data_IF_709747475459
#
_entry.id   IF_709747475459
#
_cell.length_a   1.000
_cell.length_b   1.000
_cell.length_c   1.000
_cell.angle_alpha   90.00
_cell.angle_beta   90.00
_cell.angle_gamma   90.00
#
_symmetry.space_group_name_H-M   'P 1'
#
loop_
_entity.id
_entity.type
_entity.pdbx_description
1 polymer ?
#
# COMPACT_ATOMS: atom_id res chain seq x y z
N UNK A 1 -28.37 11.29 -18.40
CA UNK A 1 -27.13 10.54 -19.44
C UNK A 1 -25.93 10.52 -19.22
N UNK A 2 -25.48 11.28 -18.48
CA UNK A 2 -23.89 11.79 -18.07
C UNK A 2 -23.27 10.83 -17.89
N UNK A 3 -23.81 10.93 -16.56
CA UNK A 3 -23.57 9.74 -14.93
C UNK A 3 -23.23 8.36 -15.12
N UNK A 4 -24.01 8.17 -16.05
CA UNK A 4 -23.33 6.14 -16.54
C UNK A 4 -22.68 6.22 -17.63
N UNK A 5 -22.07 6.89 -18.66
CA UNK A 5 -21.19 6.92 -19.16
C UNK A 5 -19.52 6.95 -18.53
N UNK A 6 -19.76 7.89 -17.47
CA UNK A 6 -18.68 7.85 -16.21
C UNK A 6 -18.68 7.05 -15.35
N UNK A 7 -19.41 6.60 -15.33
CA UNK A 7 -19.31 4.99 -14.54
C UNK A 7 -18.13 3.99 -15.05
N UNK A 8 -18.77 3.38 -16.94
CA UNK A 8 -18.45 2.46 -17.19
C UNK A 8 -16.93 3.22 -17.81
N UNK A 9 -16.65 4.82 -18.28
CA UNK A 9 -15.25 4.93 -18.48
C UNK A 9 -14.02 4.54 -17.23
N UNK A 10 -14.79 5.00 -16.10
CA UNK A 10 -13.92 4.40 -14.73
C UNK A 10 -13.45 2.98 -14.43
N UNK A 11 -14.46 2.23 -14.87
CA UNK A 11 -14.33 0.49 -14.89
C UNK A 11 -13.45 0.11 -16.03
N UNK A 12 -13.54 0.88 -17.48
CA UNK A 12 -12.42 0.52 -18.54
C UNK A 12 -10.93 0.74 -18.06
N UNK A 13 -11.04 1.90 -17.40
CA UNK A 13 -9.48 2.40 -16.78
C UNK A 13 -8.94 1.34 -15.40
N UNK A 14 -9.99 0.69 -14.87
CA UNK A 14 -9.48 -0.25 -14.02
C UNK A 14 -9.17 -1.30 -14.50
N UNK A 15 -9.72 -1.82 -15.45
CA UNK A 15 -9.30 -3.70 -16.19
C UNK A 15 -7.87 -3.17 -17.17
N UNK A 16 -7.61 -2.28 -17.44
CA UNK A 16 -6.33 -1.70 -17.88
C UNK A 16 -4.83 -2.27 -17.07
N UNK A 17 -4.99 -2.36 -15.91
CA UNK A 17 -4.30 -2.42 -14.88
C UNK A 17 -4.21 -4.24 -14.86
N UNK A 18 -3.08 -4.94 -15.18
CA UNK A 18 -3.06 -6.06 -14.48
C UNK A 18 -1.73 -6.30 -13.80
N UNK A 19 -1.19 -7.45 -13.22
CA UNK A 19 -0.16 -7.64 -12.16
C UNK A 19 0.37 -8.89 -13.01
N UNK A 20 1.94 -8.74 -13.25
CA UNK A 20 2.29 -9.64 -13.38
C UNK A 20 4.31 -9.73 -13.21
N UNK A 21 4.47 -10.77 -12.58
CA UNK A 21 5.52 -11.07 -12.48
C UNK A 21 6.55 -10.17 -10.96
N UNK A 22 5.24 -10.00 -9.93
CA UNK A 22 5.30 -8.17 -9.07
C UNK A 22 5.74 -7.33 -9.90
N UNK A 23 5.07 -6.90 -10.96
CA UNK A 23 4.80 -5.62 -11.81
C UNK A 23 3.94 -5.37 -12.19
N UNK A 24 3.58 -3.48 -12.23
CA UNK A 24 2.09 -4.05 -12.63
C UNK A 24 2.07 -2.71 -13.71
N UNK A 25 1.22 -3.48 -14.69
CA UNK A 25 0.93 -3.18 -16.03
C UNK A 25 0.03 -2.00 -16.07
N UNK A 26 0.18 -1.14 -17.13
CA UNK A 26 -0.94 -0.14 -17.67
C UNK A 26 -1.16 -0.29 -18.86
N UNK A 27 -1.67 -1.28 -19.34
CA UNK A 27 -1.93 -1.10 -21.01
C UNK A 27 -3.07 0.16 -21.62
N UNK A 28 -2.66 1.00 -22.08
CA UNK A 28 -3.29 2.10 -22.31
C UNK A 28 -3.52 2.05 -24.17
N UNK A 29 -4.76 2.30 -24.28
CA UNK A 29 -4.73 2.81 -25.99
C UNK A 29 -4.80 3.98 -25.84
N UNK A 30 -4.84 4.95 -27.54
CA UNK A 30 -5.28 6.12 -27.18
C UNK A 30 -7.04 6.15 -27.02
N UNK A 31 -7.84 5.74 -26.87
CA UNK A 31 -9.26 5.97 -26.11
C UNK A 31 -9.14 5.89 -24.58
N UNK A 32 -7.87 5.32 -24.13
CA UNK A 32 -8.03 4.97 -22.84
C UNK A 32 -6.82 5.95 -22.05
N UNK A 33 -5.91 7.07 -23.16
CA UNK A 33 -5.11 7.86 -22.62
C UNK A 33 -6.52 8.85 -22.46
N UNK A 34 -7.49 9.08 -24.01
CA UNK A 34 -8.37 10.19 -23.90
C UNK A 34 -9.39 10.17 -22.62
N UNK A 35 -9.48 9.11 -22.09
CA UNK A 35 -10.71 9.09 -21.05
C UNK A 35 -9.98 8.98 -19.69
N UNK A 36 -9.11 8.18 -19.87
CA UNK A 36 -7.34 9.17 -18.62
C UNK A 36 -7.54 10.51 -18.33
N UNK A 37 -7.58 11.01 -19.49
CA UNK A 37 -6.97 12.53 -19.23
C UNK A 37 -8.26 13.26 -18.74
N UNK A 38 -9.79 12.53 -19.34
CA UNK A 38 -10.85 13.37 -18.77
C UNK A 38 -11.23 13.22 -16.98
N UNK A 39 -11.12 11.73 -16.72
CA UNK A 39 -10.99 11.38 -15.03
C UNK A 39 -9.74 12.11 -14.55
N UNK A 40 -8.33 12.24 -14.90
CA UNK A 40 -7.69 13.23 -14.29
C UNK A 40 -8.23 14.62 -13.86
N UNK A 41 -8.37 15.44 -15.05
CA UNK A 41 -8.86 16.95 -15.10
C UNK A 41 -10.54 16.87 -13.74
N UNK A 42 -11.36 15.41 -13.42
CA UNK A 42 -12.11 15.47 -12.71
C UNK A 42 -12.26 15.01 -11.42
N UNK A 43 -11.10 14.90 -11.39
CA UNK A 43 -10.35 14.19 -10.10
C UNK A 43 -11.03 13.21 -9.79
N UNK A 44 -11.43 11.90 -10.93
CA UNK A 44 -11.89 10.42 -10.30
C UNK A 44 -11.69 10.09 -9.83
N UNK A 45 -11.93 8.83 -8.92
CA UNK A 45 -11.71 7.64 -8.02
C UNK A 45 -11.74 6.50 -8.96
N UNK A 46 -10.96 5.65 -9.06
CA UNK A 46 -10.44 4.53 -9.50
C UNK A 46 -11.18 3.12 -8.50
N UNK A 47 -11.94 2.52 -8.74
CA UNK A 47 -12.13 1.59 -8.21
C UNK A 47 -11.67 0.42 -8.49
N UNK A 48 -10.42 0.00 -8.20
CA UNK A 48 -9.61 -1.58 -8.87
C UNK A 48 -10.05 -2.53 -7.79
N UNK A 49 -10.03 -3.82 -8.74
CA UNK A 49 -10.33 -5.05 -8.26
C UNK A 49 -9.74 -5.63 -6.87
N UNK A 50 -10.42 -6.33 -5.97
CA UNK A 50 -9.52 -6.24 -4.65
C UNK A 50 -8.74 -7.75 -5.09
N UNK A 51 -8.54 -8.61 -5.92
CA UNK A 51 -7.06 -8.75 -6.48
C UNK A 51 -6.01 -8.14 -6.67
N UNK A 52 -6.38 -7.07 -7.98
CA UNK A 52 -5.06 -6.38 -8.01
C UNK A 52 -4.70 -5.48 -5.99
N UNK A 53 -5.34 -5.30 -5.93
CA UNK A 53 -4.99 -4.23 -4.41
C UNK A 53 -4.52 -5.48 -3.27
N UNK A 54 -4.71 -6.60 -3.42
CA UNK A 54 -3.89 -7.71 -3.00
C UNK A 54 -2.68 -8.23 -3.06
N UNK A 55 -2.83 -8.20 -4.55
CA UNK A 55 -1.52 -8.17 -5.59
C UNK A 55 -0.47 -7.10 -4.96
N UNK A 56 -0.77 -5.61 -5.11
CA UNK A 56 0.12 -4.83 -4.55
C UNK A 56 -0.12 -4.77 -3.07
N UNK A 57 -0.76 -5.84 -2.21
CA UNK A 57 -0.17 -5.50 -0.96
C UNK A 57 0.89 -6.53 -0.30
N UNK A 58 1.06 -7.71 -1.82
CA UNK A 58 1.56 -8.62 -1.71
C UNK A 58 3.31 -8.46 -2.37
N UNK A 59 3.20 -8.25 -3.38
CA UNK A 59 4.04 -6.51 -3.44
C UNK A 59 4.16 -5.71 -2.63
N UNK A 60 5.14 -4.64 -2.75
CA UNK A 60 5.05 -3.86 -1.53
C UNK A 60 6.05 -5.25 -0.29
N UNK A 61 5.69 -5.78 -0.12
CA UNK A 61 6.59 -6.88 1.25
C UNK A 61 7.14 -8.35 0.61
N UNK A 62 6.69 -8.67 -0.62
CA UNK A 62 7.53 -9.68 -1.06
C UNK A 62 8.00 -9.67 -2.66
N UNK A 63 9.12 -9.95 -3.19
CA UNK A 63 9.18 -10.11 -4.51
C UNK A 63 8.57 -11.01 -4.85
N UNK A 64 7.33 -10.96 -5.69
CA UNK A 64 6.67 -11.87 -6.45
C UNK A 64 7.07 -12.46 -7.76
N UNK A 65 8.43 -11.89 -8.13
CA UNK A 65 8.94 -11.99 -9.76
C UNK A 65 9.26 -12.84 -10.06
N UNK A 66 9.44 -13.74 -9.04
CA UNK A 66 10.56 -15.63 -8.72
C UNK A 66 9.33 -16.80 -8.91
N UNK A 67 7.84 -16.66 -9.06
CA UNK A 67 7.08 -17.59 -9.10
C UNK A 67 6.76 -18.83 -10.22
N UNK A 68 7.96 -18.60 -11.31
CA UNK A 68 7.91 -19.25 -12.56
C UNK A 68 9.41 -20.34 -12.35
N UNK A 69 10.06 -19.45 -11.11
CA UNK A 69 10.92 -20.59 -11.15
C UNK A 69 11.58 -21.20 -9.86
N UNK A 70 11.91 -23.07 -9.76
CA UNK A 70 11.46 -23.63 -8.92
C UNK A 70 12.79 -23.50 -7.66
N UNK A 71 13.71 -22.57 -7.59
CA UNK A 71 14.63 -22.19 -7.05
C UNK A 71 14.76 -20.58 -6.49
N UNK A 72 13.56 -19.79 -6.81
CA UNK A 72 13.81 -18.38 -6.43
C UNK A 72 13.49 -18.42 -5.06
N UNK A 73 14.50 -17.95 -4.22
CA UNK A 73 15.18 -17.80 -3.14
C UNK A 73 13.81 -16.27 -2.96
N UNK A 74 13.50 -16.28 -2.03
CA UNK A 74 12.45 -15.40 -1.49
C UNK A 74 13.12 -14.41 -1.33
N UNK A 75 13.30 -13.31 -2.27
CA UNK A 75 14.29 -11.62 -1.92
C UNK A 75 12.72 -11.09 -1.42
N UNK A 76 13.42 -9.74 -0.69
CA UNK A 76 12.81 -8.69 0.10
C UNK A 76 12.50 -7.66 -1.43
N UNK A 77 11.43 -7.26 -1.43
CA UNK A 77 11.35 -6.51 -2.54
C UNK A 77 12.15 -5.27 -2.12
N UNK A 78 13.06 -5.02 -3.13
CA UNK A 78 13.59 -3.93 -3.34
C UNK A 78 13.07 -1.86 -3.84
N UNK A 79 11.16 -2.48 -4.39
CA UNK A 79 10.85 -1.55 -4.80
C UNK A 79 9.18 -1.97 -5.58
N UNK A 80 8.55 -1.09 -5.46
CA UNK A 80 7.13 -1.06 -6.68
C UNK A 80 7.43 -0.78 -8.05
N UNK A 81 7.20 -2.04 -8.94
CA UNK A 81 7.86 -1.20 -10.50
C UNK A 81 6.24 -1.40 -11.35
N UNK A 82 6.31 0.11 -11.78
CA UNK A 82 4.66 0.38 -12.84
C UNK A 82 5.47 0.50 -14.05
N UNK A 83 4.80 -0.06 -14.74
CA UNK A 83 4.63 -0.52 -16.26
C UNK A 83 3.81 0.75 -16.74
N UNK A 84 4.20 0.94 -18.14
CA UNK A 84 2.83 1.25 -19.04
C UNK A 84 2.91 1.29 -20.34
N UNK A 85 2.14 0.25 -21.16
CA UNK A 85 2.20 -0.24 -22.40
C UNK A 85 1.31 1.03 -23.26
N UNK A 86 1.68 1.53 -24.49
CA UNK A 86 1.07 2.48 -25.34
C UNK A 86 1.50 1.85 -26.32
N UNK A 87 0.33 1.44 -27.65
CA UNK A 87 -0.47 0.48 -28.25
C UNK A 87 0.61 -0.65 -28.60
N UNK A 88 0.74 -1.90 -27.89
CA UNK A 88 1.66 -2.76 -27.14
C UNK A 88 2.97 -2.58 -26.85
N UNK A 89 3.49 -1.59 -27.16
CA UNK A 89 4.95 -0.97 -26.45
C UNK A 89 5.20 -0.26 -25.55
N UNK A 90 6.30 -0.92 -24.93
CA UNK A 90 6.58 -0.72 -23.45
C UNK A 90 7.07 1.19 -23.60
N UNK A 91 6.66 2.02 -22.82
CA UNK A 91 6.60 3.47 -23.08
C UNK A 91 7.45 4.28 -21.78
N UNK A 92 6.92 4.00 -20.16
CA UNK A 92 7.12 3.89 -19.21
C UNK A 92 7.17 3.57 -18.56
N UNK A 93 8.35 3.31 -17.73
CA UNK A 93 8.41 2.43 -16.33
C UNK A 93 8.79 3.29 -15.11
N UNK A 94 8.17 3.23 -13.69
CA UNK A 94 8.32 3.83 -12.67
C UNK A 94 9.09 3.13 -11.61
N UNK A 95 9.48 2.51 -10.88
CA UNK A 95 10.13 2.26 -9.64
C UNK A 95 10.28 2.92 -8.61
N UNK A 96 9.52 2.69 -7.80
CA UNK A 96 9.30 3.17 -6.59
C UNK A 96 10.34 2.32 -5.46
N UNK A 97 11.15 2.63 -5.01
CA UNK A 97 12.20 2.53 -4.24
C UNK A 97 11.31 2.26 -2.52
N UNK A 98 12.00 1.48 -1.45
CA UNK A 98 11.67 1.39 -0.55
C UNK A 98 11.71 2.26 0.57
N UNK A 99 12.66 2.98 -0.15
CA UNK A 99 13.32 4.09 0.58
C UNK A 99 12.44 5.20 0.14
N UNK A 100 11.60 5.65 -0.62
CA UNK A 100 10.85 6.36 -1.46
C UNK A 100 11.18 6.91 -2.55
N UNK A 101 12.77 6.76 -3.04
CA UNK A 101 12.74 7.08 -4.38
C UNK A 101 12.29 6.18 -5.24
N UNK A 102 12.15 7.36 -6.34
CA UNK A 102 11.27 7.09 -7.61
C UNK A 102 12.07 7.11 -8.67
N UNK A 103 12.09 6.27 -9.44
CA UNK A 103 12.84 6.56 -10.75
C UNK A 103 11.66 6.16 -12.26
N UNK A 104 11.52 7.18 -12.97
CA UNK A 104 10.70 7.31 -14.12
C UNK A 104 11.94 7.55 -15.11
N UNK A 105 11.83 6.24 -15.91
CA UNK A 105 12.05 5.67 -17.45
C UNK A 105 11.15 5.44 -18.50
N UNK A 106 11.51 6.67 -19.77
CA UNK A 106 10.82 7.27 -20.80
C UNK A 106 11.28 6.71 -21.83
N UNK A 107 10.79 6.35 -22.81
CA UNK A 107 11.32 5.55 -23.94
C UNK A 107 11.56 6.89 -25.03
N UNK A 108 12.78 6.65 -25.23
CA UNK A 108 13.43 7.71 -26.06
C UNK A 108 12.30 8.44 -27.59
N UNK A 109 11.47 7.37 -27.85
CA UNK A 109 10.95 7.45 -29.13
C UNK A 109 9.41 8.34 -28.67
N UNK A 110 8.67 8.41 -27.66
CA UNK A 110 7.45 9.44 -27.14
C UNK A 110 8.44 11.02 -27.09
N UNK A 111 10.12 10.86 -26.36
CA UNK A 111 10.15 12.30 -25.94
C UNK A 111 10.39 13.09 -27.53
N UNK A 112 10.07 12.64 -28.52
CA UNK A 112 10.16 13.39 -30.07
C UNK A 112 8.68 13.64 -30.05
N UNK A 113 7.79 13.21 -29.73
CA UNK A 113 6.02 13.43 -30.04
C UNK A 113 5.83 14.37 -28.61
N UNK A 114 6.31 15.25 -28.46
CA UNK A 114 5.87 16.22 -27.06
C UNK A 114 4.58 16.14 -26.11
N UNK A 115 3.30 16.28 -27.29
CA UNK A 115 2.18 16.02 -26.89
C UNK A 115 1.71 14.57 -26.16
N UNK A 116 2.02 13.69 -27.11
CA UNK A 116 1.39 12.26 -26.62
C UNK A 116 2.22 11.76 -25.32
N UNK A 117 3.48 12.17 -25.44
CA UNK A 117 4.40 12.15 -23.93
C UNK A 117 3.54 12.56 -22.98
N UNK A 118 2.99 13.62 -22.99
CA UNK A 118 2.75 15.00 -21.51
C UNK A 118 1.42 13.94 -21.42
N UNK A 119 0.65 13.44 -22.11
CA UNK A 119 -0.70 13.11 -22.29
C UNK A 119 -0.61 11.53 -21.50
N UNK A 120 0.18 10.94 -22.11
CA UNK A 120 0.47 9.50 -21.43
C UNK A 120 1.77 9.63 -19.95
N UNK A 121 2.46 10.66 -19.97
CA UNK A 121 2.60 10.74 -18.44
C UNK A 121 1.92 11.11 -17.61
N UNK A 122 0.83 12.05 -17.56
CA UNK A 122 0.00 12.51 -16.79
C UNK A 122 -1.35 11.13 -16.31
N UNK A 123 -1.31 10.63 -17.55
CA UNK A 123 -2.14 9.14 -16.63
C UNK A 123 -1.76 8.50 -15.92
N UNK A 124 -0.42 8.27 -16.43
CA UNK A 124 0.46 6.51 -15.54
C UNK A 124 0.80 7.68 -14.20
N UNK A 125 0.81 8.58 -14.19
CA UNK A 125 1.06 9.11 -12.79
C UNK A 125 -0.04 9.05 -11.93
N UNK A 126 -1.49 9.61 -12.79
CA UNK A 126 -2.55 9.59 -11.73
C UNK A 126 -3.09 7.97 -11.63
N UNK A 127 -2.40 7.17 -12.37
CA UNK A 127 -2.95 5.59 -12.28
C UNK A 127 -2.16 5.25 -11.09
N UNK A 128 -0.99 5.44 -11.09
CA UNK A 128 -0.13 5.38 -9.92
C UNK A 128 -0.51 6.00 -8.80
N UNK A 129 -0.55 7.46 -8.54
CA UNK A 129 -1.04 7.72 -7.44
C UNK A 129 -2.57 7.40 -6.98
N UNK A 130 -3.33 6.60 -7.83
CA UNK A 130 -4.75 5.88 -7.47
C UNK A 130 -4.63 4.84 -6.73
N UNK A 131 -3.34 3.98 -7.02
CA UNK A 131 -3.20 2.51 -6.45
C UNK A 131 -2.00 2.68 -4.89
N UNK A 132 -1.62 3.81 -5.00
CA UNK A 132 -0.40 4.06 -4.22
C UNK A 132 -1.50 4.49 -3.00
N UNK A 133 -1.97 6.01 -3.29
CA UNK A 133 -3.16 6.22 -2.04
C UNK A 133 -3.91 5.45 -1.72
N UNK A 134 -4.77 4.57 -2.19
CA UNK A 134 -5.51 3.27 -1.45
C UNK A 134 -4.49 2.14 -0.56
N UNK A 135 -3.50 1.63 -0.84
CA UNK A 135 -2.34 1.19 -0.51
C UNK A 135 -1.89 1.88 1.04
N UNK A 136 -1.46 3.18 1.02
CA UNK A 136 -0.74 4.15 1.86
C UNK A 136 -2.26 3.99 2.93
N UNK A 137 -3.72 4.42 2.48
CA UNK A 137 -5.05 4.68 2.93
C UNK A 137 -5.37 3.79 3.92
N UNK A 138 -5.07 2.14 3.42
CA UNK A 138 -5.45 1.23 4.12
C UNK A 138 -4.05 0.29 5.08
N UNK A 139 -2.86 0.74 4.78
CA UNK A 139 -1.88 0.76 5.58
C UNK A 139 -1.77 1.76 6.70
N UNK A 140 -2.16 3.16 6.82
CA UNK A 140 -2.23 4.01 7.87
C UNK A 140 -3.52 3.57 8.60
N UNK A 141 -4.87 3.34 7.93
CA UNK A 141 -5.94 2.70 8.92
C UNK A 141 -5.45 1.20 9.86
N UNK A 142 -4.51 0.49 9.05
CA UNK A 142 -3.93 -1.04 10.08
C UNK A 142 -3.35 -0.19 11.01
N UNK A 143 -2.48 0.43 10.79
CA UNK A 143 -1.44 1.08 11.59
C UNK A 143 -2.25 1.81 12.82
N UNK A 144 -2.84 2.09 12.68
CA UNK A 144 -3.80 3.28 13.45
C UNK A 144 -4.48 2.25 14.45
N UNK A 145 -5.29 1.07 13.70
CA UNK A 145 -6.34 0.46 14.57
C UNK A 145 -4.96 -0.80 15.39
N UNK A 146 -3.88 -1.06 14.63
CA UNK A 146 -2.84 -1.99 15.87
C UNK A 146 -2.44 -1.10 16.59
N UNK A 147 -1.87 -0.11 16.60
CA UNK A 147 -1.56 0.98 17.84
C UNK A 147 -2.49 1.39 18.62
N UNK A 148 -3.99 1.46 18.41
CA UNK A 148 -5.01 1.71 19.25
C UNK A 148 -5.44 0.18 19.86
N UNK A 149 -5.51 -0.90 19.07
CA UNK A 149 -5.40 -2.43 20.05
C UNK A 149 -3.81 -2.21 21.24
N UNK A 150 -2.81 -1.98 20.77
CA UNK A 150 -1.73 -2.80 21.45
C UNK A 150 -1.79 -1.08 22.58
N UNK A 151 -2.14 -0.58 22.36
CA UNK A 151 -1.97 0.62 23.45
C UNK A 151 -3.36 0.50 24.60
N UNK A 152 -4.32 -0.12 23.59
CA UNK A 152 -5.36 -0.61 25.34
C UNK A 152 -4.89 -2.29 25.88
N UNK A 153 -4.30 -3.10 25.20
CA UNK A 153 -3.50 -4.30 25.85
C UNK A 153 -2.67 -3.40 26.82
N UNK A 154 -1.47 -2.77 26.35
CA UNK A 154 -0.83 -1.96 27.51
C UNK A 154 -1.15 -1.44 28.72
N UNK A 155 -2.71 -0.63 28.63
CA UNK A 155 -3.59 -0.25 29.70
C UNK A 155 -4.07 -1.32 30.58
N UNK A 156 -4.51 -2.26 29.90
CA UNK A 156 -5.17 -3.37 30.79
C UNK A 156 -4.73 -4.00 31.33
N UNK A 157 -3.23 -4.30 30.73
CA UNK A 157 -1.87 -5.11 31.92
C UNK A 157 -1.47 -4.29 33.03
N UNK A 158 -1.18 -2.97 32.79
CA UNK A 158 -1.05 -2.22 33.72
C UNK A 158 -1.97 -2.26 34.84
N UNK A 159 -3.56 -2.41 34.86
CA UNK A 159 -4.48 -1.88 35.77
C UNK A 159 -4.65 -2.97 36.30
N UNK A 160 -4.11 -4.35 35.80
CA UNK A 160 -4.51 -5.95 36.24
C UNK A 160 -3.01 -5.66 37.33
N UNK A 161 -1.95 -5.23 36.79
CA UNK A 161 -0.85 -5.50 37.94
C UNK A 161 -1.03 -4.24 38.93
N UNK A 162 -1.42 -3.61 38.69
CA UNK A 162 -1.64 -2.17 39.58
C UNK A 162 -2.84 -2.79 40.72
N UNK A 163 -3.74 -3.59 40.16
CA UNK A 163 -5.52 -4.00 41.00
C UNK A 163 -4.24 -5.55 42.05
N UNK A 164 -3.58 -6.27 40.92
CA UNK A 164 -2.56 -7.32 41.77
C UNK A 164 -1.83 -6.67 43.08
N UNK A 165 -1.24 -5.47 43.00
CA UNK A 165 -0.29 -5.30 44.07
C UNK A 165 -0.82 -4.45 44.99
N UNK A 166 -1.94 -3.59 44.65
CA UNK A 166 -2.57 -2.73 45.91
C UNK A 166 -3.70 -3.24 46.48
N UNK A 167 -4.25 -4.35 46.44
CA UNK A 167 -5.64 -5.10 46.59
C UNK A 167 -6.54 -4.01 47.15
N UNK A 168 -6.76 -2.86 46.46
CA UNK A 168 -7.75 -1.60 47.35
C UNK A 168 -8.67 -1.68 46.11
N UNK A 169 -9.98 -1.28 46.87
CA UNK A 169 -10.54 -1.04 45.46
C UNK A 169 -10.84 0.86 44.92
N UNK A 170 -10.34 1.47 46.27
CA UNK A 170 -9.73 3.35 46.04
C UNK A 170 -8.70 3.38 45.24
N UNK A 171 -7.69 2.56 44.49
CA UNK A 171 -6.43 2.54 43.61
C UNK A 171 -7.24 2.47 42.37
N UNK A 172 -8.84 2.04 42.09
CA UNK A 172 -9.22 2.40 40.91
C UNK A 172 -9.51 3.64 40.46
N UNK A 173 -9.72 4.87 41.52
CA UNK A 173 -10.22 6.05 40.66
C UNK A 173 -8.94 6.78 40.58
N UNK A 174 -7.50 6.23 41.47
CA UNK A 174 -6.25 7.39 40.64
C UNK A 174 -5.95 6.28 39.49
N UNK A 175 -5.85 5.41 39.36
CA UNK A 175 -5.56 4.51 37.65
C UNK A 175 -6.04 4.95 36.72
N UNK A 176 -7.41 4.91 36.47
CA UNK A 176 -8.15 5.56 35.58
C UNK A 176 -7.83 6.98 35.03
N UNK A 177 -7.42 7.71 35.25
CA UNK A 177 -6.95 8.86 34.59
C UNK A 177 -5.28 8.84 34.44
N UNK A 178 -4.72 8.17 35.00
CA UNK A 178 -3.73 8.19 34.90
C UNK A 178 -3.28 6.98 33.65
N UNK A 179 -3.99 5.81 33.29
CA UNK A 179 -3.99 4.85 32.88
C UNK A 179 -4.87 5.79 30.94
N UNK A 180 -5.39 6.58 30.92
CA UNK A 180 -5.90 7.58 30.17
C UNK A 180 -4.61 8.19 29.66
N UNK A 181 -3.87 9.01 30.38
CA UNK A 181 -2.79 9.14 30.18
C UNK A 181 -1.64 8.63 29.18
N UNK A 182 -1.47 7.49 29.87
CA UNK A 182 -0.69 6.25 29.82
C UNK A 182 -0.84 6.11 28.17
N UNK A 183 -2.40 5.41 27.80
CA UNK A 183 -3.11 5.04 26.60
C UNK A 183 -2.33 6.88 25.54
N UNK A 184 -2.72 8.13 25.70
CA UNK A 184 -2.15 8.58 24.82
C UNK A 184 -1.10 8.70 25.00
N UNK A 185 0.03 8.89 25.74
CA UNK A 185 1.50 8.96 25.47
C UNK A 185 2.23 7.78 24.83
N UNK A 186 1.37 6.42 24.87
CA UNK A 186 1.90 5.18 24.38
C UNK A 186 1.62 5.33 23.10
N UNK A 187 -0.05 5.76 23.01
CA UNK A 187 -0.18 5.91 21.03
C UNK A 187 0.60 6.68 20.96
N UNK A 188 0.99 8.20 21.33
CA UNK A 188 2.29 8.98 20.61
C UNK A 188 2.96 8.52 20.34
N UNK A 189 3.92 7.16 21.19
CA UNK A 189 5.32 7.16 20.89
C UNK A 189 5.00 6.00 19.84
N UNK A 190 3.88 5.05 20.21
CA UNK A 190 3.86 3.85 19.06
C UNK A 190 3.77 4.67 17.83
N UNK A 191 3.25 5.72 17.44
CA UNK A 191 2.79 6.34 16.40
C UNK A 191 4.36 6.59 15.65
N UNK A 192 5.08 7.36 16.49
CA UNK A 192 6.37 7.96 15.98
C UNK A 192 7.67 6.52 15.95
N UNK A 193 7.39 5.46 16.74
CA UNK A 193 8.20 4.23 16.63
C UNK A 193 7.77 3.08 16.02
N UNK A 194 6.56 2.82 15.66
CA UNK A 194 5.97 2.15 14.61
C UNK A 194 6.64 2.07 13.42
N UNK A 195 6.97 3.08 12.42
CA UNK A 195 7.30 2.83 11.10
C UNK A 195 8.84 2.29 10.77
N UNK A 196 9.61 2.58 12.32
CA UNK A 196 10.99 2.47 12.80
C UNK A 196 10.56 0.39 13.29
N UNK A 197 9.40 0.09 13.86
CA UNK A 197 9.69 -1.29 14.41
C UNK A 197 9.23 -2.40 12.89
N UNK A 198 8.33 -1.21 12.72
CA UNK A 198 7.88 -2.19 11.23
C UNK A 198 8.78 -2.38 9.81
N UNK A 199 9.70 -1.35 9.87
CA UNK A 199 11.39 -1.05 9.57
C UNK A 199 12.25 -2.61 9.84
N UNK A 200 12.65 -2.58 11.25
CA UNK A 200 13.15 -3.52 12.14
C UNK A 200 12.29 -4.58 11.84
N UNK A 201 11.04 -5.13 12.00
CA UNK A 201 9.85 -5.99 12.18
C UNK A 201 10.07 -6.80 10.91
N UNK A 202 10.19 -5.94 9.39
CA UNK A 202 10.28 -6.59 8.13
C UNK A 202 11.59 -6.89 7.92
N UNK A 203 12.48 -6.35 8.22
CA UNK A 203 13.97 -6.82 8.42
C UNK A 203 14.62 -7.82 9.20
N UNK A 204 13.77 -7.64 10.33
CA UNK A 204 13.88 -9.50 11.17
C UNK A 204 13.16 -10.76 10.61
N UNK A 205 11.52 -10.33 9.85
CA UNK A 205 11.02 -11.02 8.61
C UNK A 205 11.79 -11.25 7.80
N UNK A 206 13.07 -10.92 7.53
CA UNK A 206 14.14 -11.01 6.35
C UNK A 206 14.63 -12.66 6.72
N UNK A 207 13.85 -13.58 7.92
CA UNK A 207 14.50 -14.52 8.00
C UNK A 207 13.44 -15.52 7.35
N UNK A 208 14.50 -17.03 6.28
CA UNK A 208 13.43 -17.36 5.23
C UNK A 208 12.60 -18.66 6.09
N UNK A 209 11.63 -17.82 7.16
CA UNK A 209 10.81 -19.35 8.22
C UNK A 209 9.51 -18.95 7.46
N UNK A 210 8.97 -19.80 6.64
CA UNK A 210 7.21 -19.90 6.39
C UNK A 210 6.42 -19.74 7.63
N UNK A 211 6.51 -19.84 8.31
CA UNK A 211 5.59 -19.33 9.39
C UNK A 211 5.50 -18.34 9.33
N UNK A 212 6.85 -17.83 9.19
CA UNK A 212 6.34 -15.70 9.38
C UNK A 212 6.06 -15.67 8.11
N UNK A 213 6.04 -16.19 7.20
CA UNK A 213 5.20 -16.03 5.60
C UNK A 213 3.52 -16.32 5.74
N UNK A 214 3.57 -17.19 6.17
CA UNK A 214 1.96 -17.63 6.60
C UNK A 214 0.84 -16.21 7.31
N UNK A 215 1.95 -15.86 8.70
CA UNK A 215 1.96 -15.00 9.63
C UNK A 215 1.19 -13.45 8.86
N UNK A 216 1.93 -13.30 8.06
CA UNK A 216 2.25 -12.15 7.34
C UNK A 216 0.90 -11.76 6.26
N UNK A 217 0.58 -12.98 5.60
CA UNK A 217 -0.53 -13.35 4.52
C UNK A 217 -1.68 -13.65 4.85
N UNK A 218 -1.74 -13.98 6.22
CA UNK A 218 -3.11 -14.03 7.36
C UNK A 218 -3.40 -12.26 7.54
N UNK A 219 -2.22 -11.39 7.71
CA UNK A 219 -2.13 -9.98 8.19
C UNK A 219 -3.11 -9.29 7.13
N UNK A 220 -1.83 -9.36 5.82
CA UNK A 220 -2.48 -8.83 4.13
C UNK A 220 -4.03 -9.36 4.49
N UNK A 221 -4.05 -10.53 4.31
CA UNK A 221 -5.87 -10.88 3.83
C UNK A 221 -6.39 -10.04 4.62
N UNK A 222 -6.24 -10.12 5.96
CA UNK A 222 -6.88 -9.21 7.05
C UNK A 222 -7.31 -7.61 6.72
N UNK A 223 -6.25 -7.56 5.54
CA UNK A 223 -6.14 -5.98 5.52
C UNK A 223 -6.93 -5.54 4.26
N UNK A 224 -7.66 -6.70 3.73
CA UNK A 224 -8.85 -6.32 3.15
C UNK A 224 -10.20 -5.93 3.62
#
# INVERSE_FOLDING_TARGET
MTRTQSTLNVQLLANCVVSKDGQFWFYLDRELVEVGLKCCQQNQTIFFSDSILTQLRQAVVWDTGGLSEPDSSFNVQSGLTFCTHFEDRLVLRTVVSMDGDVLHQIDRQLLHTSDDCLKLNQVHHWLLTQLTDKLCGDFRRFINKFTDRLAFLVCCLSSVLAFNYFKSWDVLGVTMPLGILIRHLSRQSLRRSLPILLRFGFSHVLSPNPIIQWLSQQVLARLA
#
